data_IF_997667694033
#
_entry.id   IF_997667694033
#
_cell.length_a   1.000
_cell.length_b   1.000
_cell.length_c   1.000
_cell.angle_alpha   90.00
_cell.angle_beta   90.00
_cell.angle_gamma   90.00
#
_symmetry.space_group_name_H-M   'P 1'
#
loop_
_entity.id
_entity.type
_entity.pdbx_description
1 polymer ?
#
# COMPACT_ATOMS: atom_id res chain seq x y z
N UNK A 1 -17.73 -13.63 23.30
CA UNK A 1 -17.93 -12.39 22.10
C UNK A 1 -18.21 -11.05 22.82
N UNK A 2 -19.26 -10.98 23.88
CA UNK A 2 -19.09 -9.96 24.60
C UNK A 2 -18.10 -8.51 25.03
N UNK A 3 -17.02 -9.95 25.96
CA UNK A 3 -16.13 -9.36 26.91
C UNK A 3 -15.15 -8.47 24.93
N UNK A 4 -14.96 -9.39 24.19
CA UNK A 4 -13.91 -8.77 22.99
C UNK A 4 -14.51 -7.97 22.14
N UNK A 5 -15.79 -7.81 22.29
CA UNK A 5 -16.66 -5.97 21.63
C UNK A 5 -16.17 -5.46 22.92
N UNK A 6 -16.67 -5.67 23.74
CA UNK A 6 -16.22 -4.38 25.24
C UNK A 6 -14.73 -3.75 24.71
N UNK A 7 -13.82 -4.99 24.80
CA UNK A 7 -12.72 -4.64 24.70
C UNK A 7 -12.13 -3.78 23.83
N UNK A 8 -12.26 -4.62 22.61
CA UNK A 8 -12.63 -3.68 21.21
C UNK A 8 -13.00 -1.82 21.56
N UNK A 9 -14.22 -1.55 21.93
CA UNK A 9 -14.69 -0.87 21.85
C UNK A 9 -14.26 0.24 23.13
N UNK A 10 -13.82 -0.24 24.11
CA UNK A 10 -13.80 0.62 25.70
C UNK A 10 -12.08 1.02 25.58
N UNK A 11 -11.22 0.03 25.00
CA UNK A 11 -9.95 0.01 24.99
C UNK A 11 -9.19 0.28 24.06
N UNK A 12 -9.64 -0.56 23.01
CA UNK A 12 -8.23 -0.44 21.42
C UNK A 12 -9.13 0.52 20.65
N UNK A 13 -10.43 1.03 20.68
CA UNK A 13 -10.21 2.30 19.56
C UNK A 13 -10.09 3.21 20.69
N UNK A 14 -10.15 3.84 21.83
CA UNK A 14 -10.15 5.05 22.13
C UNK A 14 -8.07 5.19 22.32
N UNK A 15 -7.04 4.03 22.13
CA UNK A 15 -6.02 3.66 22.40
C UNK A 15 -5.54 4.61 20.69
N UNK A 16 -6.32 3.71 19.67
CA UNK A 16 -5.70 4.02 18.26
C UNK A 16 -6.21 5.39 17.65
N UNK A 17 -7.08 5.68 18.60
CA UNK A 17 -7.71 7.35 18.30
C UNK A 17 -6.76 8.44 18.94
N UNK A 18 -6.18 8.24 19.95
CA UNK A 18 -4.77 9.05 20.56
C UNK A 18 -3.70 8.36 20.26
N UNK A 19 -3.51 7.33 19.57
CA UNK A 19 -2.40 7.24 18.69
C UNK A 19 -2.28 8.27 17.37
N UNK A 20 -3.42 7.69 16.34
CA UNK A 20 -3.43 8.62 15.66
C UNK A 20 -3.21 10.38 15.89
N UNK A 21 -4.36 10.37 16.90
CA UNK A 21 -3.88 12.43 17.10
C UNK A 21 -2.42 12.70 17.27
N UNK A 22 -1.19 11.86 17.89
CA UNK A 22 -0.60 12.14 18.15
C UNK A 22 0.86 11.86 16.96
N UNK A 23 0.61 11.02 15.97
CA UNK A 23 1.10 10.77 14.66
C UNK A 23 0.95 12.66 13.51
N UNK A 24 -0.58 12.74 14.26
CA UNK A 24 -0.96 13.71 13.41
C UNK A 24 -0.02 15.32 14.08
N UNK A 25 -0.01 15.11 15.58
CA UNK A 25 1.22 16.02 15.92
C UNK A 25 2.44 15.70 16.21
N UNK A 26 3.16 15.10 15.29
CA UNK A 26 4.09 14.84 14.72
C UNK A 26 5.25 14.03 16.02
N UNK A 27 4.19 13.83 16.88
CA UNK A 27 4.80 13.10 18.41
C UNK A 27 5.30 11.26 18.06
N UNK A 28 4.59 10.83 17.28
CA UNK A 28 4.73 9.71 16.49
C UNK A 28 4.91 9.74 15.24
N UNK A 29 5.43 8.73 14.72
CA UNK A 29 5.89 8.36 13.63
C UNK A 29 4.73 7.92 12.68
N UNK A 30 4.73 7.98 11.47
CA UNK A 30 3.55 7.53 10.40
C UNK A 30 3.63 5.73 11.38
N UNK A 31 2.18 5.42 10.70
CA UNK A 31 1.81 4.05 10.68
C UNK A 31 2.78 2.83 9.79
N UNK A 32 2.94 1.83 9.66
CA UNK A 32 3.59 1.22 9.02
C UNK A 32 2.98 0.98 7.75
N UNK A 33 1.56 1.16 7.30
CA UNK A 33 0.85 1.32 6.51
C UNK A 33 0.96 2.41 5.21
N UNK A 34 0.84 3.95 6.03
CA UNK A 34 1.07 5.09 5.83
C UNK A 34 2.52 5.23 5.26
N UNK A 35 4.09 4.59 5.95
CA UNK A 35 5.08 4.67 5.82
C UNK A 35 5.08 3.92 4.14
N UNK A 36 4.24 2.53 3.95
CA UNK A 36 4.63 1.56 3.12
C UNK A 36 3.95 3.07 1.78
N UNK A 37 2.66 2.89 1.86
CA UNK A 37 1.96 4.48 0.93
C UNK A 37 2.96 5.51 0.22
N UNK A 38 3.46 5.95 1.22
CA UNK A 38 4.66 6.85 1.38
C UNK A 38 5.84 6.26 0.58
N UNK A 39 6.33 5.00 0.61
CA UNK A 39 7.71 4.72 -0.53
C UNK A 39 6.69 4.24 -1.84
N UNK A 40 6.20 3.57 -1.77
CA UNK A 40 4.98 3.32 -2.68
C UNK A 40 5.31 4.42 -3.88
N UNK A 41 4.89 5.56 -3.45
CA UNK A 41 4.95 6.74 -4.34
C UNK A 41 5.56 7.82 -4.46
N UNK A 42 6.72 7.88 -3.65
CA UNK A 42 8.20 7.94 -3.74
C UNK A 42 8.80 7.06 -5.04
N UNK A 43 8.70 5.87 -5.11
CA UNK A 43 9.26 4.95 -5.77
C UNK A 43 8.60 4.93 -7.23
N UNK A 44 7.26 5.53 -7.11
CA UNK A 44 6.18 5.30 -8.33
C UNK A 44 7.27 6.84 -9.49
N UNK A 45 7.56 7.36 -8.53
CA UNK A 45 8.11 8.98 -8.85
C UNK A 45 9.22 8.91 -9.90
N UNK A 46 10.08 7.62 -9.46
CA UNK A 46 10.96 7.25 -10.30
C UNK A 46 10.79 6.50 -11.23
N UNK A 47 9.75 5.54 -11.39
CA UNK A 47 9.45 4.88 -12.76
C UNK A 47 9.16 5.75 -14.03
N UNK A 48 10.29 5.93 -15.30
CA UNK A 48 9.80 6.51 -16.32
C UNK A 48 8.71 5.53 -17.09
N UNK A 49 8.19 6.58 -18.08
CA UNK A 49 6.72 5.86 -18.75
C UNK A 49 6.70 4.69 -19.84
N UNK A 50 8.32 4.42 -20.19
CA UNK A 50 8.96 3.28 -21.00
C UNK A 50 9.04 2.05 -20.32
N UNK A 51 8.94 2.25 -19.14
CA UNK A 51 9.09 0.83 -18.21
C UNK A 51 7.46 0.53 -17.82
N UNK A 52 6.26 0.90 -18.45
CA UNK A 52 5.34 0.57 -18.42
C UNK A 52 4.64 0.55 -19.45
N UNK A 53 4.40 -0.67 -20.14
CA UNK A 53 3.83 -1.10 -21.51
C UNK A 53 2.38 -1.49 -21.26
N UNK A 54 1.45 -0.48 -22.34
CA UNK A 54 0.00 -0.81 -22.04
C UNK A 54 -0.29 -2.42 -23.06
N UNK A 55 -0.60 -2.79 -22.69
CA UNK A 55 -1.16 -4.42 -23.84
C UNK A 55 -2.34 -4.20 -24.19
N UNK A 56 -3.18 -4.23 -23.54
CA UNK A 56 -4.86 -4.46 -24.19
C UNK A 56 -5.61 -3.28 -22.88
N UNK A 57 -6.86 -2.96 -23.19
CA UNK A 57 -7.81 -2.76 -21.90
C UNK A 57 -6.89 -1.87 -20.95
N UNK A 58 -7.10 -2.60 -19.69
CA UNK A 58 -7.24 -1.99 -18.84
C UNK A 58 -5.64 -3.07 -18.16
N UNK A 59 -5.02 -3.42 -18.97
CA UNK A 59 -3.95 -4.31 -18.46
C UNK A 59 -2.25 -3.98 -18.96
N UNK A 60 -1.28 -3.82 -18.38
CA UNK A 60 0.11 -3.07 -18.13
C UNK A 60 1.19 -4.05 -17.66
N UNK A 61 2.12 -4.25 -18.26
CA UNK A 61 3.14 -4.81 -18.34
C UNK A 61 4.68 -3.88 -17.72
N UNK A 62 4.57 -3.80 -16.18
CA UNK A 62 5.55 -3.42 -15.56
C UNK A 62 6.88 -3.33 -15.48
N UNK A 63 8.14 -3.57 -15.59
CA UNK A 63 8.78 -3.87 -15.61
C UNK A 63 9.48 -3.51 -14.06
N UNK A 64 10.21 -5.11 -13.58
CA UNK A 64 10.68 -4.38 -11.76
C UNK A 64 11.81 -3.50 -12.03
N UNK A 65 11.54 -2.72 -10.90
CA UNK A 65 12.86 -1.59 -10.72
C UNK A 65 14.10 -2.73 -9.97
N UNK A 66 14.08 -3.88 -9.31
CA UNK A 66 15.06 -4.36 -8.96
C UNK A 66 15.39 -5.75 -9.40
N UNK A 67 14.80 -5.82 -10.18
CA UNK A 67 14.96 -7.14 -11.59
C UNK A 67 14.69 -6.80 -12.92
N UNK A 68 15.44 -5.75 -14.09
CA UNK A 68 15.21 -5.36 -15.07
C UNK A 68 14.58 -7.00 -16.14
N UNK A 69 15.10 -8.10 -16.18
CA UNK A 69 14.77 -9.15 -16.46
C UNK A 69 13.25 -9.44 -16.10
N UNK A 70 12.43 -8.82 -15.35
CA UNK A 70 11.26 -9.09 -14.60
C UNK A 70 10.27 -8.18 -15.03
N UNK A 71 8.99 -8.11 -15.65
CA UNK A 71 7.74 -7.76 -15.81
C UNK A 71 6.50 -8.55 -14.84
N UNK A 72 5.64 -7.35 -13.98
CA UNK A 72 4.86 -7.65 -13.92
C UNK A 72 3.67 -7.19 -14.46
N UNK A 73 2.50 -8.15 -14.54
CA UNK A 73 1.09 -8.60 -15.19
C UNK A 73 0.42 -7.79 -14.19
N UNK A 74 -0.48 -6.53 -14.28
CA UNK A 74 -1.16 -5.65 -13.53
C UNK A 74 -2.73 -5.36 -14.39
N UNK A 75 -3.29 -6.10 -13.87
CA UNK A 75 -4.91 -6.00 -14.80
C UNK A 75 -6.07 -4.70 -13.48
N UNK A 76 -6.08 -3.91 -14.03
CA UNK A 76 -7.02 -2.89 -13.04
C UNK A 76 -8.01 -2.83 -13.56
N UNK A 77 -9.03 -3.66 -14.22
CA UNK A 77 -10.41 -4.05 -14.24
C UNK A 77 -10.80 -5.45 -13.32
N UNK A 78 -9.57 -6.22 -13.46
CA UNK A 78 -9.87 -7.50 -12.86
C UNK A 78 -9.00 -7.16 -11.46
N UNK A 79 -8.86 -6.42 -11.00
CA UNK A 79 -8.48 -5.66 -9.69
C UNK A 79 -7.08 -7.11 -9.24
N UNK A 80 -5.73 -7.11 -10.32
CA UNK A 80 -5.03 -8.58 -9.82
C UNK A 80 -3.76 -7.36 -10.81
N UNK A 81 -3.09 -8.33 -9.70
CA UNK A 81 -1.32 -8.25 -10.37
C UNK A 81 -0.26 -10.32 -9.67
N UNK A 82 0.54 -10.38 -10.95
CA UNK A 82 1.29 -11.12 -10.45
C UNK A 82 2.07 -11.16 -9.90
N UNK A 83 2.59 -9.12 -8.78
CA UNK A 83 3.55 -8.60 -8.16
C UNK A 83 3.63 -9.60 -6.88
N UNK A 84 4.84 -10.14 -6.39
CA UNK A 84 4.70 -11.08 -5.07
C UNK A 84 3.98 -10.13 -4.08
N UNK A 85 4.05 -9.19 -3.68
CA UNK A 85 3.34 -8.17 -2.67
C UNK A 85 1.89 -7.68 -3.15
N UNK A 86 1.34 -8.38 -4.11
CA UNK A 86 -0.15 -8.17 -4.74
C UNK A 86 -0.81 -9.13 -3.72
N UNK A 87 -1.94 -8.33 -3.18
CA UNK A 87 -3.12 -9.48 -2.13
C UNK A 87 -4.17 -10.46 -3.12
#
# INVERSE_FOLDING_TARGET
IDHLVHTLVERVVPYYALKQQRQDLNFEGPDIEIKKRIDIHKRAEKYHKDQIEHVEDARYLVASQSQPSRKYDVDVDAYSCNCLDFP
#
